data_IF_261915567081
#
_entry.id   IF_261915567081
#
_cell.length_a   1.000
_cell.length_b   1.000
_cell.length_c   1.000
_cell.angle_alpha   90.00
_cell.angle_beta   90.00
_cell.angle_gamma   90.00
#
_symmetry.space_group_name_H-M   'P 1'
#
loop_
_entity.id
_entity.type
_entity.pdbx_description
1 polymer ?
#
# COMPACT_ATOMS: atom_id res chain seq x y z
N UNK A 1 0.02 19.57 0.44
CA UNK A 1 -1.19 18.19 0.01
C UNK A 1 -1.74 17.86 0.54
N UNK A 2 -2.62 17.04 -0.31
CA UNK A 2 -3.84 16.43 0.67
C UNK A 2 -3.61 14.95 1.60
N UNK A 3 -4.51 14.85 2.18
CA UNK A 3 -4.12 13.31 2.89
C UNK A 3 -4.22 12.38 1.92
N UNK A 4 -5.23 12.52 0.70
CA UNK A 4 -5.38 11.67 -0.24
C UNK A 4 -4.34 11.12 -1.06
N UNK A 5 -3.48 12.30 -1.28
CA UNK A 5 -2.92 12.72 -2.39
C UNK A 5 -1.58 11.76 -2.16
N UNK A 6 -1.17 12.35 -0.19
CA UNK A 6 0.01 11.41 0.42
C UNK A 6 -0.36 10.08 0.23
N UNK A 7 -1.32 9.03 0.37
CA UNK A 7 -1.93 7.81 0.78
C UNK A 7 -1.69 7.29 -0.65
N UNK A 8 -1.96 8.13 -1.65
CA UNK A 8 -1.88 7.75 -2.68
C UNK A 8 -0.10 7.33 -3.42
N UNK A 9 0.41 8.17 -2.87
CA UNK A 9 2.13 8.27 -3.03
C UNK A 9 2.58 6.94 -2.55
N UNK A 10 1.87 7.18 -1.61
CA UNK A 10 2.57 5.75 -0.29
C UNK A 10 2.51 4.21 -0.61
N UNK A 11 0.80 4.20 -1.47
CA UNK A 11 0.39 3.09 -1.97
C UNK A 11 1.28 2.95 -2.98
N UNK A 12 1.64 3.49 -4.18
CA UNK A 12 2.51 3.94 -5.29
C UNK A 12 3.97 2.84 -5.08
N UNK A 13 4.39 3.53 -3.50
CA UNK A 13 5.59 2.95 -3.74
C UNK A 13 5.64 1.74 -2.86
N UNK A 14 4.17 0.89 -2.01
CA UNK A 14 4.15 -0.15 -1.65
C UNK A 14 4.08 -1.04 -2.47
N UNK A 15 3.71 -0.42 -3.65
CA UNK A 15 3.30 -1.64 -4.95
C UNK A 15 4.14 -1.95 -5.44
N UNK A 16 5.68 -0.75 -5.88
CA UNK A 16 6.58 -1.09 -6.21
C UNK A 16 7.99 -2.04 -5.55
N UNK A 17 7.69 -1.72 -4.21
CA UNK A 17 8.78 -2.23 -3.36
C UNK A 17 7.92 -3.58 -3.36
N UNK A 18 6.44 -4.23 -3.38
CA UNK A 18 6.27 -5.80 -3.42
C UNK A 18 6.73 -6.14 -4.70
N UNK A 19 6.49 -5.56 -5.78
CA UNK A 19 7.11 -6.22 -6.90
C UNK A 19 8.67 -6.61 -7.03
N UNK A 20 9.20 -5.96 -5.93
CA UNK A 20 10.74 -5.75 -6.07
C UNK A 20 10.82 -7.36 -5.19
N UNK A 21 10.16 -7.39 -4.18
CA UNK A 21 10.37 -8.32 -3.05
C UNK A 21 10.06 -9.62 -4.16
N UNK A 22 8.92 -9.54 -4.93
CA UNK A 22 8.27 -10.89 -5.89
C UNK A 22 9.36 -11.35 -6.59
N UNK A 23 10.58 -10.45 -7.56
CA UNK A 23 11.14 -10.89 -8.26
C UNK A 23 12.80 -11.07 -7.76
N UNK A 24 12.90 -10.75 -6.14
CA UNK A 24 14.19 -11.38 -5.69
C UNK A 24 13.68 -12.64 -5.28
N UNK A 25 12.80 -13.70 -4.96
CA UNK A 25 12.49 -14.69 -4.57
C UNK A 25 13.41 -15.27 -3.57
N UNK A 26 14.26 -14.66 -2.54
CA UNK A 26 14.42 -15.01 -1.55
C UNK A 26 13.59 -15.26 -0.35
N UNK A 27 13.39 -15.64 -0.09
CA UNK A 27 12.28 -16.57 0.86
C UNK A 27 11.55 -16.55 1.99
N UNK A 28 11.98 -16.24 2.94
CA UNK A 28 10.53 -16.01 4.19
C UNK A 28 11.30 -14.85 4.69
N UNK A 29 12.40 -14.32 4.76
CA UNK A 29 12.23 -13.16 4.74
C UNK A 29 11.76 -11.73 3.70
N UNK A 30 11.54 -12.40 3.01
CA UNK A 30 10.54 -11.64 1.76
C UNK A 30 9.36 -11.55 2.14
N UNK A 31 8.67 -12.66 2.36
CA UNK A 31 7.55 -13.40 2.78
C UNK A 31 7.14 -12.17 3.72
N UNK A 32 7.45 -12.39 5.06
CA UNK A 32 7.46 -11.54 5.84
C UNK A 32 7.30 -9.88 5.46
N UNK A 33 8.31 -9.17 5.26
CA UNK A 33 8.18 -8.29 4.11
C UNK A 33 7.11 -7.93 3.53
N UNK A 34 6.35 -9.07 2.80
CA UNK A 34 5.73 -8.86 2.00
C UNK A 34 4.25 -8.69 2.61
N UNK A 35 3.79 -9.87 3.43
CA UNK A 35 2.68 -9.75 4.29
C UNK A 35 2.43 -8.51 5.12
N UNK A 36 4.03 -7.61 5.68
CA UNK A 36 3.64 -6.20 6.10
C UNK A 36 2.81 -5.03 5.24
N UNK A 37 3.79 -5.40 4.14
CA UNK A 37 3.30 -4.24 2.97
C UNK A 37 1.66 -4.68 2.42
N UNK A 38 1.47 -6.00 2.46
CA UNK A 38 -0.07 -6.02 1.72
C UNK A 38 -1.19 -5.52 2.86
N UNK A 39 -0.83 -5.85 4.09
CA UNK A 39 -1.50 -5.43 5.64
C UNK A 39 -1.70 -3.58 5.05
N UNK A 40 -0.47 -3.14 5.16
CA UNK A 40 -0.35 -1.79 5.39
C UNK A 40 -1.24 -1.20 3.73
N UNK A 41 -1.25 -1.68 2.72
CA UNK A 41 -1.85 -1.91 1.18
C UNK A 41 -3.23 -1.35 1.95
N UNK A 42 -3.79 -2.67 2.43
CA UNK A 42 -4.92 -2.85 2.79
C UNK A 42 -5.87 -1.71 3.14
N UNK A 43 -5.39 -1.37 4.75
CA UNK A 43 -5.18 -0.58 5.43
C UNK A 43 -5.38 0.85 4.95
N UNK A 44 -4.57 1.47 3.90
CA UNK A 44 -4.46 2.51 3.33
C UNK A 44 -5.83 2.54 2.16
N UNK A 45 -5.83 1.18 1.33
CA UNK A 45 -6.97 1.61 0.42
C UNK A 45 -8.37 1.76 0.90
N UNK A 46 -8.32 1.10 2.06
CA UNK A 46 -9.87 1.57 3.05
C UNK A 46 -9.53 2.97 3.36
N UNK A 47 -8.77 3.26 4.05
CA UNK A 47 -8.69 4.94 4.38
C UNK A 47 -9.05 6.03 2.87
N UNK A 48 -8.46 5.62 1.79
CA UNK A 48 -8.63 6.09 0.87
C UNK A 48 -10.22 6.31 0.32
N UNK A 49 -10.60 4.97 0.64
CA UNK A 49 -12.29 4.62 0.31
C UNK A 49 -12.84 5.59 0.61
N UNK A 50 -12.84 5.65 2.15
CA UNK A 50 -13.59 6.47 3.17
C UNK A 50 -12.66 7.95 2.60
N UNK A 51 -12.31 8.50 2.19
CA UNK A 51 -12.25 10.05 2.05
C UNK A 51 -12.91 10.40 0.91
N UNK A 52 -12.72 9.52 -0.11
CA UNK A 52 -13.58 9.16 -1.66
C UNK A 52 -15.29 9.65 -1.11
N UNK A 53 -15.46 8.75 0.11
CA UNK A 53 -16.98 8.58 0.69
C UNK A 53 -17.52 10.06 0.91
N UNK A 54 -16.43 10.66 1.89
CA UNK A 54 -16.40 12.15 2.52
C UNK A 54 -16.63 12.64 1.80
N UNK A 55 -16.24 12.34 0.55
CA UNK A 55 -15.70 14.03 -0.63
C UNK A 55 -17.04 14.26 -1.59
N UNK A 56 -17.62 12.95 -1.64
CA UNK A 56 -19.21 12.98 -2.62
C UNK A 56 -20.28 12.71 -1.75
N UNK A 57 -20.07 13.35 -0.22
CA UNK A 57 -21.40 13.90 0.68
C UNK A 57 -21.24 15.47 0.66
#
# INVERSE_FOLDING_TARGET
MSERERISEVLDAIENGMCKIAETRDIWQNDLIYALCEGERILLTARLKELSRKEKS
#
